data_IF_534218110116
#
_entry.id   IF_534218110116
#
_cell.length_a   1.000
_cell.length_b   1.000
_cell.length_c   1.000
_cell.angle_alpha   90.00
_cell.angle_beta   90.00
_cell.angle_gamma   90.00
#
_symmetry.space_group_name_H-M   'P 1'
#
loop_
_entity.id
_entity.type
_entity.pdbx_description
1 polymer ?
#
# COMPACT_ATOMS: atom_id res chain seq x y z
N UNK A 1 -5.53 -4.93 0.04
CA UNK A 1 -5.47 -3.74 -0.96
C UNK A 1 -6.87 -2.85 -0.26
N UNK A 2 -6.62 -1.70 -0.89
CA UNK A 2 -7.81 -0.71 -0.09
C UNK A 2 -7.94 0.54 -1.02
N UNK A 3 -8.90 0.96 -1.59
CA UNK A 3 -9.19 2.10 -2.48
C UNK A 3 -9.97 3.22 -1.74
N UNK A 4 -10.21 4.52 -2.56
CA UNK A 4 -10.45 5.45 -1.69
C UNK A 4 -11.94 5.36 -1.56
N UNK A 5 -13.16 5.13 -2.44
CA UNK A 5 -14.15 4.31 -2.23
C UNK A 5 -14.73 3.26 -0.61
N UNK A 6 -13.36 2.99 -0.33
CA UNK A 6 -13.30 1.92 0.94
C UNK A 6 -13.15 3.29 2.58
N UNK A 7 -12.79 4.37 2.38
CA UNK A 7 -12.53 5.37 3.49
C UNK A 7 -13.58 6.58 2.85
N UNK A 8 -13.38 7.27 2.13
CA UNK A 8 -14.18 8.33 1.39
C UNK A 8 -13.45 8.71 -0.01
N UNK A 9 -14.81 9.37 -1.07
CA UNK A 9 -14.29 9.19 -2.28
C UNK A 9 -13.69 10.06 -2.65
N UNK A 10 -12.15 9.68 -3.27
CA UNK A 10 -11.07 10.97 -3.73
C UNK A 10 -10.04 10.71 -2.47
N UNK A 11 -10.36 10.39 -1.72
CA UNK A 11 -9.30 10.36 -0.42
C UNK A 11 -7.87 10.45 -0.98
N UNK A 12 -7.50 11.71 -0.73
CA UNK A 12 -5.55 12.08 -1.03
C UNK A 12 -5.59 12.92 -2.02
N UNK A 13 -7.11 12.88 -2.74
CA UNK A 13 -7.08 13.92 -3.80
C UNK A 13 -7.36 15.78 -3.71
N UNK A 14 -7.69 15.70 -2.39
CA UNK A 14 -8.24 17.27 -1.48
C UNK A 14 -7.14 18.04 -1.51
N UNK A 15 -7.44 19.15 -1.58
CA UNK A 15 -6.75 20.11 -1.18
C UNK A 15 -5.94 20.12 0.54
N UNK A 16 -4.76 20.32 1.03
CA UNK A 16 -4.59 19.89 1.84
C UNK A 16 -5.21 20.68 3.36
N UNK A 17 -6.01 21.44 3.04
CA UNK A 17 -7.07 21.93 4.30
C UNK A 17 -7.65 21.18 4.32
N UNK A 18 -8.42 20.64 3.59
CA UNK A 18 -9.28 19.17 3.71
C UNK A 18 -8.79 18.35 3.98
N UNK A 19 -7.97 17.75 3.26
CA UNK A 19 -7.30 16.26 3.20
C UNK A 19 -6.86 16.33 5.15
N UNK A 20 -6.35 17.00 5.76
CA UNK A 20 -5.24 17.42 6.98
C UNK A 20 -6.17 17.73 7.84
N UNK A 21 -7.89 17.87 7.53
CA UNK A 21 -8.61 18.41 8.54
C UNK A 21 -8.97 16.86 9.55
N UNK A 22 -8.75 17.24 10.83
CA UNK A 22 -9.39 16.03 11.86
C UNK A 22 -10.21 15.25 11.79
N UNK A 23 -11.30 15.39 10.98
CA UNK A 23 -12.26 14.47 10.58
C UNK A 23 -11.89 13.82 9.25
N UNK A 24 -11.17 14.30 8.43
CA UNK A 24 -10.65 13.19 7.03
C UNK A 24 -9.59 12.32 7.69
N UNK A 25 -8.53 13.12 8.70
CA UNK A 25 -7.77 12.32 9.26
C UNK A 25 -8.28 11.40 10.16
N UNK A 26 -8.72 11.63 11.20
CA UNK A 26 -9.67 10.78 11.71
C UNK A 26 -10.70 9.42 10.99
N UNK A 27 -10.90 9.76 9.91
CA UNK A 27 -12.12 8.67 8.77
C UNK A 27 -10.42 7.66 8.30
N UNK A 28 -9.48 8.73 8.09
CA UNK A 28 -8.27 7.91 7.41
C UNK A 28 -7.94 6.84 8.39
N UNK A 29 -7.51 7.05 9.44
CA UNK A 29 -6.85 6.26 10.85
C UNK A 29 -7.53 5.38 11.16
N UNK A 30 -9.18 5.61 11.35
CA UNK A 30 -10.20 4.46 11.29
C UNK A 30 -10.00 3.54 10.09
N UNK A 31 -9.92 3.97 9.04
CA UNK A 31 -10.37 2.72 7.62
C UNK A 31 -8.58 2.02 7.71
N UNK A 32 -8.09 2.50 7.90
CA UNK A 32 -6.34 2.02 7.87
C UNK A 32 -6.79 0.63 9.28
N UNK A 33 -6.80 1.31 10.30
CA UNK A 33 -7.46 0.35 11.44
C UNK A 33 -7.72 -0.79 10.95
N UNK A 34 -9.18 -0.76 10.78
CA UNK A 34 -10.28 -1.55 10.01
C UNK A 34 -9.82 -2.65 8.98
N UNK A 35 -8.54 -1.82 7.80
CA UNK A 35 -8.41 -2.77 6.98
C UNK A 35 -7.13 -3.76 7.48
N UNK A 36 -6.29 -3.10 8.30
CA UNK A 36 -5.38 -4.17 9.28
C UNK A 36 -6.18 -5.22 9.82
N UNK A 37 -7.28 -4.63 10.01
CA UNK A 37 -7.81 -6.23 10.88
C UNK A 37 -8.79 -7.12 10.49
N UNK A 38 -9.36 -6.92 9.11
CA UNK A 38 -10.51 -7.75 8.67
C UNK A 38 -9.82 -7.81 7.08
N UNK A 39 -8.74 -7.11 6.33
CA UNK A 39 -7.84 -7.76 5.47
C UNK A 39 -6.62 -8.85 5.84
N UNK A 40 -5.86 -7.98 6.50
CA UNK A 40 -4.57 -8.81 7.08
C UNK A 40 -4.79 -9.22 8.81
N UNK A 41 -5.74 -9.24 9.34
CA UNK A 41 -5.68 -9.73 10.64
C UNK A 41 -4.53 -9.75 11.36
N UNK A 42 -4.44 -8.51 11.51
CA UNK A 42 -2.88 -7.87 11.94
C UNK A 42 -3.63 -6.57 13.05
N UNK A 43 -2.50 -6.07 13.66
CA UNK A 43 -2.84 -4.36 14.50
C UNK A 43 -1.29 -3.41 13.70
N UNK A 44 -1.83 -2.77 13.90
CA UNK A 44 -0.49 -1.49 13.29
C UNK A 44 1.04 -1.89 14.09
N UNK A 45 0.95 -2.12 15.17
CA UNK A 45 1.82 -2.88 16.54
C UNK A 45 2.61 -4.03 15.59
N UNK A 46 1.55 -5.01 14.85
CA UNK A 46 2.22 -5.97 14.65
C UNK A 46 2.17 -5.88 13.07
N UNK A 47 1.77 -5.36 12.40
CA UNK A 47 1.64 -5.29 11.09
C UNK A 47 3.21 -5.61 10.31
N UNK A 48 4.37 -5.19 11.19
CA UNK A 48 5.80 -5.37 10.59
C UNK A 48 6.17 -6.65 10.69
N UNK A 49 5.81 -7.00 11.85
CA UNK A 49 6.05 -8.62 11.91
C UNK A 49 5.45 -9.67 11.51
N UNK A 50 3.93 -9.03 11.17
CA UNK A 50 3.07 -10.07 10.15
C UNK A 50 3.29 -9.44 8.66
N UNK A 51 5.08 -9.32 8.15
CA UNK A 51 5.76 -9.09 7.10
C UNK A 51 4.79 -7.51 6.28
N UNK A 52 4.07 -7.02 6.72
CA UNK A 52 4.00 -5.88 5.57
C UNK A 52 4.88 -4.71 6.01
N UNK A 53 5.20 -4.26 4.71
CA UNK A 53 6.22 -3.28 5.03
C UNK A 53 5.73 -1.96 4.06
N UNK A 54 6.96 -1.18 3.88
CA UNK A 54 6.41 0.46 3.53
C UNK A 54 7.21 1.19 4.24
N UNK A 55 7.18 2.43 3.97
CA UNK A 55 7.56 3.85 4.72
C UNK A 55 6.13 3.99 6.34
N UNK A 56 5.62 4.61 5.24
CA UNK A 56 4.26 4.85 6.63
C UNK A 56 3.21 4.26 6.14
N UNK A 57 2.59 3.17 4.92
CA UNK A 57 1.58 2.34 4.92
C UNK A 57 2.32 0.82 4.92
N UNK A 58 1.68 0.00 4.79
CA UNK A 58 1.28 -1.21 4.98
C UNK A 58 1.15 -1.93 3.15
N UNK A 59 2.13 -2.10 2.71
CA UNK A 59 2.04 -2.90 1.26
C UNK A 59 2.08 -4.61 1.62
N UNK A 60 2.14 -5.78 1.14
CA UNK A 60 2.69 -7.24 1.19
C UNK A 60 2.90 -7.49 -0.01
N UNK A 61 3.73 -8.55 -0.02
CA UNK A 61 4.41 -9.70 -0.91
C UNK A 61 4.10 -10.78 -0.34
N UNK A 62 3.04 -11.67 -1.15
CA UNK A 62 2.60 -12.95 -1.03
C UNK A 62 3.18 -13.71 -2.34
N UNK A 63 3.94 -15.05 -1.66
CA UNK A 63 4.50 -15.94 -2.95
C UNK A 63 3.01 -16.73 -2.93
N UNK A 64 2.42 -17.18 -3.87
CA UNK A 64 1.11 -18.27 -4.30
C UNK A 64 1.84 -19.22 -4.65
N UNK A 65 2.94 -20.48 -4.61
CA UNK A 65 3.66 -21.44 -4.47
C UNK A 65 5.37 -21.14 -5.48
N UNK A 66 6.04 -21.72 -5.95
CA UNK A 66 7.50 -21.39 -6.10
C UNK A 66 7.75 -20.31 -7.21
N UNK A 67 6.83 -20.24 -8.09
CA UNK A 67 6.69 -19.33 -9.76
C UNK A 67 5.86 -18.04 -9.68
N UNK A 68 4.90 -17.85 -8.61
CA UNK A 68 4.28 -16.62 -8.54
C UNK A 68 4.08 -15.89 -7.69
N UNK A 69 4.78 -14.53 -7.45
CA UNK A 69 4.11 -13.74 -6.21
C UNK A 69 3.13 -12.59 -6.87
N UNK A 70 2.37 -12.12 -5.58
CA UNK A 70 1.44 -10.73 -5.54
C UNK A 70 2.01 -9.80 -4.77
N UNK A 71 2.23 -9.02 -5.19
CA UNK A 71 2.75 -7.84 -5.23
C UNK A 71 1.20 -6.68 -4.37
N UNK A 72 0.29 -6.86 -3.22
CA UNK A 72 -0.42 -5.92 -3.33
C UNK A 72 0.12 -3.89 -2.46
N UNK A 73 -0.28 -3.73 -3.21
CA UNK A 73 0.14 -1.95 -2.75
C UNK A 73 -0.78 -1.23 -1.40
N UNK A 74 0.08 -0.09 -1.03
CA UNK A 74 -0.70 0.39 -0.29
C UNK A 74 -1.06 2.14 -0.32
N UNK A 75 -1.84 2.26 -1.95
CA UNK A 75 -2.25 3.73 -2.22
C UNK A 75 -2.66 4.68 -1.49
N UNK A 76 -2.97 4.31 -0.13
CA UNK A 76 -3.82 5.54 0.19
C UNK A 76 -2.87 6.21 1.69
N UNK A 77 -2.13 5.49 2.46
CA UNK A 77 -1.27 5.48 3.63
C UNK A 77 -0.71 6.82 2.75
N UNK A 78 -0.38 6.92 2.33
CA UNK A 78 1.17 8.04 1.52
C UNK A 78 0.49 8.47 0.56
N UNK A 79 -0.52 8.94 0.12
CA UNK A 79 -0.82 9.80 -1.22
C UNK A 79 -1.58 10.88 -0.55
N UNK A 80 -1.28 11.53 -1.29
CA UNK A 80 -1.52 13.17 -1.52
C UNK A 80 -2.00 13.48 -2.77
N UNK A 81 -2.56 14.78 -2.97
CA UNK A 81 -2.33 15.25 -4.41
C UNK A 81 -1.03 15.78 -5.47
N UNK A 82 -0.02 15.12 -4.95
CA UNK A 82 1.06 15.33 -6.06
C UNK A 82 1.92 13.32 -6.42
N UNK A 83 1.44 12.87 -4.93
CA UNK A 83 1.91 10.96 -5.33
C UNK A 83 0.75 10.81 -4.77
N UNK A 84 0.95 8.77 -5.45
CA UNK A 84 0.46 7.71 -4.14
C UNK A 84 1.20 7.38 -3.21
N UNK A 85 2.35 7.47 -3.31
CA UNK A 85 3.27 6.60 -2.59
C UNK A 85 4.53 7.68 -2.70
N UNK A 86 4.90 7.55 -0.83
CA UNK A 86 6.85 8.01 -0.88
C UNK A 86 7.60 7.16 -1.47
N UNK A 87 8.35 8.18 -2.08
CA UNK A 87 9.66 7.81 -2.63
C UNK A 87 11.31 6.33 -2.17
N UNK A 88 10.42 6.31 -0.80
CA UNK A 88 11.36 5.78 0.29
C UNK A 88 10.26 3.92 0.17
N UNK A 89 9.35 4.49 0.15
CA UNK A 89 7.97 3.23 0.05
C UNK A 89 8.40 2.79 -1.59
N UNK A 90 8.39 3.45 -2.25
CA UNK A 90 9.14 2.29 -4.00
C UNK A 90 10.20 1.77 -3.61
N UNK A 91 11.34 2.67 -2.79
CA UNK A 91 13.00 1.97 -3.00
C UNK A 91 12.47 0.50 -1.78
N UNK A 92 11.97 0.77 -0.69
CA UNK A 92 11.77 -0.74 -0.67
C UNK A 92 10.70 -1.85 -0.73
N UNK A 93 9.82 -1.35 -1.89
CA UNK A 93 9.31 -2.15 -2.80
C UNK A 93 10.32 -3.15 -3.81
N UNK A 94 11.11 -2.36 -4.44
CA UNK A 94 11.99 -2.50 -5.16
C UNK A 94 13.04 -3.08 -4.66
N UNK A 95 13.48 -2.76 -3.99
CA UNK A 95 14.67 -3.67 -2.68
C UNK A 95 13.99 -4.93 -2.91
N UNK A 96 12.85 -5.08 -2.03
CA UNK A 96 12.09 -6.15 -1.77
C UNK A 96 12.08 -7.17 -3.29
N UNK A 97 11.82 -6.82 -3.96
CA UNK A 97 11.64 -7.08 -5.27
C UNK A 97 12.28 -7.90 -5.93
N UNK A 98 13.87 -7.63 -5.75
CA UNK A 98 14.99 -7.50 -5.84
C UNK A 98 15.31 -8.62 -5.72
N UNK A 99 15.85 -8.86 -4.33
CA UNK A 99 15.45 -9.72 -3.38
C UNK A 99 14.72 -11.19 -3.44
N UNK A 100 13.53 -10.94 -3.31
CA UNK A 100 12.43 -11.90 -2.90
C UNK A 100 12.29 -13.05 -4.43
N UNK A 101 12.22 -12.06 -5.72
CA UNK A 101 11.82 -12.60 -6.61
C UNK A 101 12.82 -13.26 -7.50
N UNK A 102 13.92 -13.93 -7.37
CA UNK A 102 15.18 -14.73 -8.38
C UNK A 102 14.74 -15.79 -8.81
N UNK A 103 13.50 -16.76 -7.89
CA UNK A 103 12.71 -17.84 -8.88
C UNK A 103 11.63 -17.54 -9.25
N UNK A 104 10.69 -16.38 -9.43
CA UNK A 104 9.53 -16.15 -9.85
C UNK A 104 9.12 -16.13 -11.31
N UNK A 105 8.48 -17.00 -11.87
CA UNK A 105 7.96 -16.47 -13.43
C UNK A 105 6.82 -15.38 -13.48
N UNK A 106 6.39 -15.12 -12.79
CA UNK A 106 4.95 -14.24 -12.91
C UNK A 106 4.67 -13.22 -11.74
N UNK A 107 4.72 -11.81 -11.89
CA UNK A 107 4.55 -10.88 -10.35
C UNK A 107 3.20 -10.35 -11.01
N UNK A 108 1.93 -10.53 -10.21
CA UNK A 108 1.16 -9.59 -10.09
C UNK A 108 1.27 -8.85 -9.22
N UNK A 109 0.69 -7.47 -9.64
CA UNK A 109 0.77 -6.11 -9.15
C UNK A 109 -0.77 -5.54 -8.95
N UNK A 110 -1.08 -5.47 -7.33
CA UNK A 110 -2.58 -5.21 -7.14
C UNK A 110 -2.36 -3.97 -6.46
N UNK A 111 -2.76 -2.91 -7.49
CA UNK A 111 -3.28 -1.55 -7.08
C UNK A 111 -5.01 -1.04 -7.10
N UNK A 112 -5.16 -0.13 -6.70
CA UNK A 112 -6.95 -0.12 -6.66
C UNK A 112 -7.39 1.46 -7.82
N UNK A 113 -6.75 1.80 -8.09
CA UNK A 113 -6.38 2.87 -9.24
C UNK A 113 -5.55 2.72 -10.71
N UNK A 114 -5.67 2.50 -11.84
CA UNK A 114 -4.90 2.73 -12.95
C UNK A 114 -3.79 3.45 -12.75
N UNK A 115 -2.95 3.12 -13.12
CA UNK A 115 -1.21 3.16 -13.03
C UNK A 115 -0.60 3.00 -14.01
N UNK A 116 0.67 3.40 -14.77
CA UNK A 116 1.36 2.91 -15.38
C UNK A 116 2.95 2.58 -14.13
N UNK A 117 3.08 1.81 -14.14
CA UNK A 117 4.70 1.15 -13.46
C UNK A 117 5.75 1.28 -14.60
N UNK A 118 6.37 1.60 -14.83
CA UNK A 118 7.87 1.25 -15.25
C UNK A 118 9.09 1.06 -14.58
N UNK A 119 9.28 0.07 -14.95
CA UNK A 119 10.66 -0.43 -13.96
C UNK A 119 11.74 -0.76 -14.97
N UNK A 120 13.15 -0.08 -14.92
CA UNK A 120 13.76 0.04 -15.36
C UNK A 120 14.83 -1.34 -14.64
N UNK A 121 16.02 -1.89 -15.28
CA UNK A 121 16.65 -2.45 -15.02
C UNK A 121 18.22 -2.04 -14.44
#
# INVERSE_FOLDING_TARGET
MWNDHDIFDGAGSYPPLLHKSPIMMGLFEIGQQMRLLFQHHTTPEKARTHRLFGYQGYNFLAQCGPQLALLGADERSECDDKTVHNENTWNIIFEKLDNDLQNVAHLIVLFSVPFSLVRFK
#
